data_IF_250136194618
#
_entry.id   IF_250136194618
#
_cell.length_a   1.000
_cell.length_b   1.000
_cell.length_c   1.000
_cell.angle_alpha   90.00
_cell.angle_beta   90.00
_cell.angle_gamma   90.00
#
_symmetry.space_group_name_H-M   'P 1'
#
loop_
_entity.id
_entity.type
_entity.pdbx_description
1 polymer ?
#
# COMPACT_ATOMS: atom_id res chain seq x y z
N UNK A 1 1.05 -0.35 5.62
CA UNK A 1 0.48 -1.55 4.94
C UNK A 1 1.86 -1.37 4.19
N UNK A 2 2.08 -3.09 3.59
CA UNK A 2 2.57 -3.18 1.92
C UNK A 2 2.00 -3.02 0.91
N UNK A 3 1.89 -2.47 -0.04
CA UNK A 3 1.44 -1.90 -1.62
C UNK A 3 2.63 -2.70 -2.57
N UNK A 4 1.80 -3.89 -3.17
CA UNK A 4 2.60 -4.41 -4.28
C UNK A 4 2.49 -4.05 -5.68
N UNK A 5 3.32 -3.84 -6.78
CA UNK A 5 2.96 -3.00 -7.99
C UNK A 5 3.36 -3.87 -8.63
N UNK A 6 2.84 -4.75 -9.94
CA UNK A 6 3.17 -5.04 -10.85
C UNK A 6 3.40 -4.04 -12.02
N UNK A 7 4.58 -4.20 -12.71
CA UNK A 7 4.96 -3.18 -13.93
C UNK A 7 4.37 -3.78 -15.20
N UNK A 8 3.84 -3.65 -16.22
CA UNK A 8 3.71 -4.24 -17.49
C UNK A 8 5.33 -3.85 -18.08
N UNK A 9 5.29 -5.16 -19.12
CA UNK A 9 6.27 -4.98 -19.76
C UNK A 9 8.20 -5.65 -18.91
N UNK A 10 7.91 -5.66 -17.77
CA UNK A 10 8.94 -5.77 -17.08
C UNK A 10 8.59 -6.74 -15.63
N UNK A 11 9.72 -7.94 -15.40
CA UNK A 11 9.51 -9.08 -15.00
C UNK A 11 9.86 -8.31 -13.27
N UNK A 12 9.71 -7.20 -12.79
CA UNK A 12 10.03 -6.32 -11.79
C UNK A 12 8.83 -6.31 -11.07
N UNK A 13 8.52 -6.41 -9.76
CA UNK A 13 7.86 -5.54 -8.76
C UNK A 13 8.21 -4.26 -7.95
N UNK A 14 7.82 -3.65 -7.81
CA UNK A 14 7.80 -2.45 -7.32
C UNK A 14 6.98 -2.28 -5.70
N UNK A 15 7.92 -2.80 -4.37
CA UNK A 15 6.90 -2.45 -3.17
C UNK A 15 6.91 -1.28 -2.58
N UNK A 16 5.94 -0.49 -1.77
CA UNK A 16 5.86 0.61 -1.27
C UNK A 16 5.45 -0.05 0.05
N UNK A 17 5.93 0.70 1.28
CA UNK A 17 5.43 0.46 2.21
C UNK A 17 4.74 1.91 2.63
N UNK A 18 3.48 1.80 2.42
CA UNK A 18 2.59 3.45 3.14
C UNK A 18 2.07 3.13 4.29
N UNK A 19 1.91 3.98 4.72
CA UNK A 19 0.89 4.40 6.09
C UNK A 19 -0.14 4.86 5.87
N UNK A 20 -0.87 4.87 4.47
CA UNK A 20 -2.06 4.92 4.06
C UNK A 20 -2.85 3.96 4.63
N UNK A 21 -4.20 3.88 4.48
CA UNK A 21 -4.82 2.55 5.07
C UNK A 21 -5.77 2.17 3.50
N UNK A 22 -5.93 0.63 3.76
CA UNK A 22 -6.20 -0.03 2.50
C UNK A 22 -7.21 1.12 1.61
N UNK A 23 -8.34 0.98 2.23
CA UNK A 23 -9.04 2.06 1.45
C UNK A 23 -9.02 3.60 0.92
N UNK A 24 -7.74 4.02 1.28
CA UNK A 24 -7.00 5.04 0.52
C UNK A 24 -6.46 4.64 -0.80
N UNK A 25 -5.29 3.78 -0.58
CA UNK A 25 -4.88 2.94 -1.39
C UNK A 25 -6.04 2.61 -2.67
N UNK A 26 -6.76 2.16 -2.57
CA UNK A 26 -7.84 1.51 -3.09
C UNK A 26 -8.32 2.55 -3.99
N UNK A 27 -8.79 3.85 -3.53
CA UNK A 27 -9.47 5.10 -3.82
C UNK A 27 -8.20 5.68 -4.86
N UNK A 28 -6.79 5.91 -4.76
CA UNK A 28 -6.37 6.22 -5.40
C UNK A 28 -5.52 5.64 -6.11
N UNK A 29 -5.80 4.25 -6.20
CA UNK A 29 -5.75 3.29 -7.55
C UNK A 29 -6.92 3.00 -8.53
N UNK A 30 -8.21 3.24 -7.89
CA UNK A 30 -9.33 3.51 -8.56
C UNK A 30 -9.08 4.94 -9.63
N UNK A 31 -8.93 6.26 -9.00
CA UNK A 31 -8.92 7.52 -9.33
C UNK A 31 -7.64 7.38 -10.51
N UNK A 32 -6.53 7.00 -10.54
CA UNK A 32 -6.12 7.02 -11.39
C UNK A 32 -5.92 5.64 -12.64
N UNK A 33 -6.85 4.61 -12.53
CA UNK A 33 -6.92 4.20 -13.65
C UNK A 33 -8.50 4.99 -14.36
N UNK A 34 -9.00 5.30 -14.08
CA UNK A 34 -10.26 6.09 -14.26
C UNK A 34 -9.87 7.62 -15.26
N UNK A 35 -8.42 7.14 -16.03
CA UNK A 35 -7.98 7.61 -16.83
C UNK A 35 -6.56 7.36 -17.74
N UNK A 36 -5.65 8.64 -18.16
CA UNK A 36 -4.71 8.68 -18.35
C UNK A 36 -3.41 9.46 -16.97
N UNK A 37 -4.30 8.96 -15.90
CA UNK A 37 -3.36 9.43 -14.59
C UNK A 37 -1.95 9.00 -14.16
N UNK A 38 -1.53 9.19 -13.13
CA UNK A 38 -0.37 8.68 -12.15
C UNK A 38 -1.01 8.22 -11.29
N UNK A 39 -0.36 7.19 -10.94
CA UNK A 39 -0.19 6.43 -9.43
C UNK A 39 0.51 6.68 -8.88
N UNK A 40 0.40 7.51 -7.90
CA UNK A 40 1.39 8.58 -6.46
C UNK A 40 1.03 7.75 -5.03
N UNK A 41 2.11 6.97 -5.15
CA UNK A 41 2.19 6.54 -3.03
C UNK A 41 3.60 7.03 -2.83
N UNK A 42 2.99 7.00 -1.67
CA UNK A 42 4.19 7.74 -0.25
C UNK A 42 4.52 6.58 0.32
N UNK A 43 5.95 5.99 0.45
CA UNK A 43 6.51 5.66 1.37
C UNK A 43 6.45 6.16 2.86
N UNK A 44 6.42 5.40 3.85
CA UNK A 44 6.40 5.26 5.08
C UNK A 44 8.20 6.55 5.61
N UNK A 45 9.31 6.48 4.95
CA UNK A 45 10.12 7.29 4.91
C UNK A 45 10.53 8.42 3.73
N UNK A 46 8.89 8.45 3.62
CA UNK A 46 8.71 9.83 2.42
C UNK A 46 9.18 9.79 1.06
N UNK A 47 9.56 8.59 0.32
CA UNK A 47 9.71 8.46 -0.63
C UNK A 47 8.83 8.64 -1.58
N UNK A 48 8.19 9.55 -2.60
CA UNK A 48 7.31 9.42 -3.43
C UNK A 48 7.55 8.68 -4.74
N UNK A 49 6.57 7.95 -5.28
CA UNK A 49 6.70 7.30 -6.02
C UNK A 49 5.47 7.25 -6.99
N UNK A 50 5.92 8.03 -8.25
CA UNK A 50 4.84 7.90 -9.60
C UNK A 50 5.11 7.24 -10.94
N UNK A 51 3.94 6.29 -10.76
CA UNK A 51 4.00 5.35 -12.00
C UNK A 51 2.45 5.80 -12.99
N UNK A 52 2.92 5.52 -14.24
CA UNK A 52 1.50 5.85 -14.98
C UNK A 52 0.56 5.17 -14.90
N UNK A 53 -0.25 5.24 -15.20
CA UNK A 53 -1.44 4.01 -14.81
C UNK A 53 -1.32 2.80 -15.96
N UNK A 54 -1.49 3.37 -16.67
CA UNK A 54 -1.01 2.91 -18.15
C UNK A 54 -0.07 1.78 -18.18
N UNK A 55 1.01 1.46 -17.28
CA UNK A 55 2.00 0.71 -17.42
C UNK A 55 2.01 0.07 -15.82
N UNK A 56 0.43 -0.22 -14.83
CA UNK A 56 0.14 -1.23 -14.10
C UNK A 56 -0.15 -2.45 -14.53
N UNK A 57 0.30 -3.71 -14.40
CA UNK A 57 -0.39 -4.87 -14.70
C UNK A 57 -1.76 -4.70 -13.38
N UNK A 58 -0.62 -4.52 -12.15
CA UNK A 58 -1.85 -5.26 -11.34
C UNK A 58 -1.55 -4.45 -9.73
N UNK A 59 -1.75 -4.45 -8.82
CA UNK A 59 -1.90 -3.52 -7.43
C UNK A 59 -2.40 -4.57 -6.41
N UNK A 60 -1.69 -5.05 -5.80
CA UNK A 60 -2.09 -5.67 -4.48
C UNK A 60 -1.79 -4.73 -2.91
N UNK A 61 -3.32 -5.00 -2.62
CA UNK A 61 -2.75 -4.22 -1.67
C UNK A 61 -2.88 -4.99 -0.05
N UNK A 62 -1.68 -5.02 0.50
CA UNK A 62 -1.72 -6.09 1.44
C UNK A 62 -2.58 -5.58 3.04
N UNK A 63 -2.84 -6.65 3.61
CA UNK A 63 -3.40 -6.05 4.72
C UNK A 63 -2.74 -4.89 5.70
N UNK A 64 -3.70 -4.02 6.65
CA UNK A 64 -2.91 -3.12 7.36
C UNK A 64 -2.41 -3.36 8.24
N UNK A 65 -1.58 -3.57 8.44
CA UNK A 65 -0.95 -4.27 9.84
C UNK A 65 -1.18 -3.58 11.04
N UNK A 66 -2.64 -4.27 11.20
CA UNK A 66 -3.56 -4.31 12.91
C UNK A 66 -2.32 -5.10 14.00
N UNK A 67 -1.15 -4.00 14.19
CA UNK A 67 -0.62 -4.91 15.18
C UNK A 67 -1.32 -4.57 16.53
N UNK A 68 -1.90 -5.52 16.84
CA UNK A 68 -3.01 -5.71 18.12
C UNK A 68 -1.82 -5.87 19.14
N UNK A 69 -1.58 -5.14 19.91
CA UNK A 69 -0.32 -5.09 21.00
C UNK A 69 -1.01 -5.65 22.20
N UNK A 70 -1.07 -7.08 22.21
CA UNK A 70 -1.92 -7.62 23.52
C UNK A 70 -0.90 -7.32 25.00
N UNK A 71 -0.54 -6.31 25.39
CA UNK A 71 -0.11 -6.13 26.57
C UNK A 71 -1.27 -6.16 27.58
N UNK A 72 -1.81 -7.24 28.10
CA UNK A 72 -2.75 -7.24 29.24
C UNK A 72 -1.95 -8.42 30.19
N UNK A 73 -1.43 -8.26 31.10
CA UNK A 73 -0.95 -8.69 31.84
C UNK A 73 -0.16 -7.96 32.53
N UNK A 74 -0.30 -7.92 34.23
CA UNK A 74 -1.11 -9.10 35.28
C UNK A 74 -1.81 -8.66 36.20
N UNK A 75 -2.56 -9.71 36.72
CA UNK A 75 -3.03 -9.53 37.92
C UNK A 75 -3.11 -10.59 38.78
N UNK A 76 -2.80 -10.79 39.76
CA UNK A 76 -2.48 -11.84 40.65
C UNK A 76 -3.56 -11.97 41.61
N UNK A 77 -4.45 -12.96 40.93
CA UNK A 77 -5.82 -13.16 42.21
C UNK A 77 -5.35 -13.62 43.48
N UNK A 78 -5.55 -13.10 44.27
CA UNK A 78 -4.61 -13.58 46.10
C UNK A 78 -6.46 -15.06 45.95
#
# INVERSE_FOLDING_TARGET
MEVKIGIADSPRELVVNSTQTPSEVEALVSTAFGGEGVLSLVDEKGRKYLIPAAKVAYVEIGPSDARRVGFSSPTPQL
#
